data_IF_138340546452
#
_entry.id   IF_138340546452
#
_cell.length_a   1.000
_cell.length_b   1.000
_cell.length_c   1.000
_cell.angle_alpha   90.00
_cell.angle_beta   90.00
_cell.angle_gamma   90.00
#
_symmetry.space_group_name_H-M   'P 1'
#
loop_
_entity.id
_entity.type
_entity.pdbx_description
1 polymer ?
#
# COMPACT_ATOMS: atom_id res chain seq x y z
N UNK A 1 -7.87 16.86 -0.28
CA UNK A 1 -7.72 15.86 -2.12
C UNK A 1 -8.47 16.15 -2.87
N UNK A 2 -7.46 16.38 -3.93
CA UNK A 2 -8.08 16.49 -5.20
C UNK A 2 -9.03 15.32 -6.12
N UNK A 3 -9.05 14.19 -5.36
CA UNK A 3 -9.00 12.81 -5.86
C UNK A 3 -10.56 11.77 -4.82
N UNK A 4 -11.59 11.56 -5.44
CA UNK A 4 -11.87 10.06 -4.24
C UNK A 4 -11.45 9.35 -4.22
N UNK A 5 -11.96 8.41 -3.01
CA UNK A 5 -11.07 7.07 -2.48
C UNK A 5 -11.15 5.91 -3.71
N UNK A 6 -12.36 5.68 -4.32
CA UNK A 6 -12.42 5.31 -5.68
C UNK A 6 -11.60 5.46 -6.53
N UNK A 7 -11.16 6.77 -6.97
CA UNK A 7 -10.51 7.02 -7.92
C UNK A 7 -8.74 6.94 -7.61
N UNK A 8 -8.43 6.80 -6.35
CA UNK A 8 -7.26 6.20 -5.81
C UNK A 8 -7.01 4.81 -5.88
N UNK A 9 -8.04 4.03 -5.69
CA UNK A 9 -7.69 2.36 -5.56
C UNK A 9 -7.90 2.02 -7.24
N UNK A 10 -8.21 2.56 -8.12
CA UNK A 10 -8.51 2.56 -9.52
C UNK A 10 -6.86 2.56 -10.01
N UNK A 11 -6.64 3.86 -9.51
CA UNK A 11 -5.49 4.12 -10.20
C UNK A 11 -4.08 2.93 -9.59
N UNK A 12 -4.52 2.34 -7.96
CA UNK A 12 -3.20 2.02 -7.41
C UNK A 12 -3.57 0.67 -8.44
N UNK A 13 -4.44 -0.10 -8.90
CA UNK A 13 -5.01 -1.15 -9.59
C UNK A 13 -4.46 -1.24 -11.21
N UNK A 14 -4.60 -0.02 -11.76
CA UNK A 14 -3.90 0.49 -12.91
C UNK A 14 -2.33 0.35 -13.02
N UNK A 15 -1.86 0.42 -11.71
CA UNK A 15 -0.04 -0.05 -11.76
C UNK A 15 0.28 -1.48 -11.41
N UNK A 16 0.66 -2.28 -12.79
CA UNK A 16 1.18 -3.52 -12.60
C UNK A 16 1.66 -3.56 -11.52
N UNK A 17 2.12 -5.03 -10.44
CA UNK A 17 2.98 -4.87 -9.40
C UNK A 17 3.15 -6.31 -9.32
N UNK A 18 2.98 -7.18 -10.80
CA UNK A 18 2.80 -8.35 -10.60
C UNK A 18 3.93 -9.61 -9.90
N UNK A 19 4.15 -9.90 -8.82
CA UNK A 19 5.38 -10.65 -8.60
C UNK A 19 6.16 -11.49 -9.08
N UNK A 20 7.63 -11.59 -9.51
CA UNK A 20 7.85 -11.98 -10.34
C UNK A 20 8.38 -11.28 -12.01
N UNK A 21 6.94 -10.70 -12.36
CA UNK A 21 7.11 -9.97 -13.51
C UNK A 21 7.43 -8.99 -13.77
N UNK A 22 7.04 -7.63 -12.76
CA UNK A 22 6.64 -6.04 -12.45
C UNK A 22 7.74 -5.81 -11.41
N UNK A 23 8.28 -4.54 -11.58
CA UNK A 23 9.01 -3.99 -10.61
C UNK A 23 7.67 -3.51 -9.61
N UNK A 24 7.90 -3.46 -8.63
CA UNK A 24 6.90 -2.79 -6.98
C UNK A 24 7.68 -1.47 -7.09
N UNK A 25 8.27 -0.87 -7.76
CA UNK A 25 9.26 0.51 -7.61
C UNK A 25 8.10 1.64 -7.84
N UNK A 26 7.25 1.60 -9.24
CA UNK A 26 6.13 2.44 -10.13
C UNK A 26 5.22 2.51 -8.88
N UNK A 27 4.64 1.53 -8.44
CA UNK A 27 3.48 1.44 -7.05
C UNK A 27 4.43 2.55 -5.64
N UNK A 28 5.16 1.95 -5.62
CA UNK A 28 6.11 2.47 -4.50
C UNK A 28 6.05 4.20 -4.67
N UNK A 29 6.85 4.79 -5.47
CA UNK A 29 6.94 6.06 -6.05
C UNK A 29 5.19 6.87 -6.04
N UNK A 30 4.10 6.13 -6.59
CA UNK A 30 2.56 6.40 -6.32
C UNK A 30 2.23 6.61 -5.75
N UNK A 31 2.77 6.00 -4.58
CA UNK A 31 2.03 5.92 -3.39
C UNK A 31 2.90 6.93 -2.13
N UNK A 32 4.47 6.94 -2.24
CA UNK A 32 5.00 7.90 -1.72
C UNK A 32 4.89 9.50 -2.15
N UNK A 33 4.05 9.55 -3.22
CA UNK A 33 4.07 10.71 -3.95
C UNK A 33 2.57 11.37 -3.58
N UNK A 34 1.63 10.81 -3.38
CA UNK A 34 0.00 10.74 -3.35
C UNK A 34 0.21 11.23 -1.49
N UNK A 35 1.01 10.31 -0.61
CA UNK A 35 1.05 10.50 0.60
C UNK A 35 1.79 11.75 0.65
N UNK A 36 3.00 11.86 0.42
CA UNK A 36 3.64 13.53 0.33
C UNK A 36 2.89 14.52 -0.50
N UNK A 37 1.98 14.63 -1.10
CA UNK A 37 1.26 15.84 -1.21
C UNK A 37 -0.26 15.99 -0.74
N UNK A 38 -0.29 14.91 0.14
CA UNK A 38 -1.51 15.06 1.22
C UNK A 38 -0.38 15.24 2.83
N UNK A 39 0.82 15.78 2.84
CA UNK A 39 1.33 16.15 3.61
C UNK A 39 1.57 15.20 4.82
N UNK A 40 1.75 13.68 4.53
CA UNK A 40 2.15 12.89 5.05
C UNK A 40 3.61 12.85 5.06
N UNK A 41 4.59 12.52 5.99
CA UNK A 41 6.10 11.67 6.05
C UNK A 41 6.32 10.83 5.43
N UNK A 42 6.32 10.48 4.47
CA UNK A 42 6.52 8.74 3.78
C UNK A 42 7.92 8.96 2.80
N UNK A 43 8.69 7.82 3.33
CA UNK A 43 9.88 7.41 2.26
C UNK A 43 9.62 6.27 1.68
N UNK A 44 10.62 6.05 0.63
CA UNK A 44 11.00 4.72 0.05
C UNK A 44 12.27 4.16 0.35
N UNK A 45 12.13 2.95 0.57
CA UNK A 45 13.17 2.32 0.69
C UNK A 45 13.32 0.98 -0.40
N UNK A 46 14.50 1.71 -1.68
CA UNK A 46 14.89 0.98 -2.67
C UNK A 46 15.65 -0.08 -1.67
N UNK A 47 15.38 -1.64 -2.50
CA UNK A 47 16.06 -2.92 -1.72
C UNK A 47 16.48 -3.23 -2.60
N UNK A 48 15.93 -3.54 -3.81
CA UNK A 48 17.08 -3.81 -5.15
C UNK A 48 16.62 -3.32 -6.50
N UNK A 49 16.78 -4.03 -7.58
CA UNK A 49 16.48 -3.19 -8.83
C UNK A 49 14.65 -3.22 -9.12
N UNK A 50 14.17 -4.16 -8.39
CA UNK A 50 13.18 -4.52 -8.63
C UNK A 50 11.77 -4.50 -7.30
N UNK A 51 12.52 -4.57 -5.86
CA UNK A 51 12.15 -4.38 -4.74
C UNK A 51 12.29 -3.13 -4.32
N UNK A 52 10.64 -2.64 -4.12
CA UNK A 52 10.90 -1.28 -2.54
C UNK A 52 10.11 -1.48 -1.84
N UNK A 53 9.96 -0.79 -0.64
CA UNK A 53 9.03 -0.75 0.10
C UNK A 53 8.08 1.16 0.55
N UNK A 54 7.34 0.93 1.02
CA UNK A 54 6.95 2.77 1.34
C UNK A 54 6.84 2.37 3.25
N UNK A 55 7.38 3.53 3.49
CA UNK A 55 7.49 3.73 5.04
C UNK A 55 6.75 4.85 5.50
N UNK A 56 5.57 5.42 5.74
CA UNK A 56 5.34 6.49 6.10
C UNK A 56 4.71 6.53 7.67
N UNK A 57 5.13 7.77 8.01
CA UNK A 57 4.17 8.38 9.53
C UNK A 57 2.97 9.37 9.87
N UNK A 58 2.62 8.70 10.62
CA UNK A 58 1.79 10.35 10.98
C UNK A 58 1.95 10.03 12.39
N UNK A 59 2.55 11.42 13.06
CA UNK A 59 2.55 11.23 14.67
C UNK A 59 1.42 11.79 15.55
N UNK A 60 1.21 10.38 16.43
CA UNK A 60 0.05 11.05 17.23
C UNK A 60 0.19 12.00 18.67
N UNK A 61 -0.46 11.73 19.51
CA UNK A 61 -0.31 12.95 20.81
C UNK A 61 0.73 12.04 21.65
N UNK A 62 0.88 10.62 21.47
CA UNK A 62 1.81 10.08 22.10
C UNK A 62 2.99 9.42 21.20
N UNK A 63 3.75 8.83 22.07
CA UNK A 63 5.02 8.06 20.89
C UNK A 63 5.14 6.64 20.79
N UNK A 64 3.80 5.70 21.86
CA UNK A 64 3.40 4.65 21.16
C UNK A 64 2.86 4.62 20.11
N UNK A 65 3.43 3.53 19.57
CA UNK A 65 3.25 3.05 17.90
C UNK A 65 2.23 1.99 17.37
N UNK A 66 1.15 1.88 17.05
CA UNK A 66 0.69 0.72 16.20
C UNK A 66 1.27 1.32 14.51
N UNK A 67 1.37 -0.09 14.14
CA UNK A 67 1.77 -0.57 12.75
C UNK A 67 0.31 -1.07 11.69
N UNK A 68 0.67 0.20 10.57
CA UNK A 68 -0.09 -0.69 9.40
C UNK A 68 0.48 -1.21 8.36
N UNK A 69 0.27 -2.07 8.57
CA UNK A 69 0.89 -3.19 7.18
C UNK A 69 0.01 -3.59 5.72
N UNK A 70 0.64 -3.61 4.68
CA UNK A 70 -0.40 -3.97 3.69
C UNK A 70 1.02 -4.12 2.57
N UNK A 71 0.82 -4.91 1.73
CA UNK A 71 1.47 -5.68 0.72
C UNK A 71 1.02 -4.61 -0.82
N UNK A 72 1.85 -4.12 -2.05
CA UNK A 72 2.05 -3.61 -2.99
C UNK A 72 1.50 -4.55 -4.07
N UNK A 73 2.59 -5.43 -4.39
CA UNK A 73 2.64 -7.15 -4.54
C UNK A 73 1.39 -7.69 -5.26
N UNK A 74 1.32 -8.49 -6.17
CA UNK A 74 0.19 -9.38 -6.78
C UNK A 74 0.30 -10.79 -7.02
N UNK A 75 -0.18 -11.59 -6.67
CA UNK A 75 0.03 -12.94 -7.77
C UNK A 75 -0.53 -12.67 -9.32
N UNK A 76 0.23 -13.88 -10.32
CA UNK A 76 0.09 -13.86 -11.45
C UNK A 76 -1.72 -13.72 -11.84
N UNK A 77 -1.81 -12.91 -13.11
CA UNK A 77 -3.25 -13.05 -13.01
C UNK A 77 -3.75 -14.75 -13.56
N UNK A 78 -3.02 -15.70 -14.05
CA UNK A 78 -3.31 -16.85 -14.15
C UNK A 78 -4.31 -17.22 -15.66
N UNK A 79 -4.91 -18.16 -16.06
CA UNK A 79 -5.33 -18.61 -16.97
C UNK A 79 -6.96 -16.97 -17.16
N UNK A 80 -6.07 -16.30 -18.13
CA UNK A 80 -6.98 -15.23 -18.23
C UNK A 80 -8.72 -15.49 -19.27
N UNK A 81 -8.67 -16.57 -19.60
CA UNK A 81 -9.97 -17.25 -19.95
C UNK A 81 -11.18 -17.29 -19.24
N UNK A 82 -10.17 -17.30 -17.70
CA UNK A 82 -11.38 -17.64 -16.49
C UNK A 82 -12.05 -16.15 -15.67
N UNK A 83 -11.15 -15.69 -16.57
CA UNK A 83 -11.74 -13.95 -15.67
C UNK A 83 -12.95 -13.53 -16.34
N UNK A 84 -14.68 -13.25 -15.55
CA UNK A 84 -15.56 -12.09 -16.63
C UNK A 84 -15.14 -11.01 -16.91
N UNK A 85 -13.81 -10.29 -16.26
CA UNK A 85 -13.09 -9.22 -16.90
C UNK A 85 -11.89 -8.88 -17.19
N UNK A 86 -11.19 -8.14 -17.45
CA UNK A 86 -9.83 -8.23 -18.22
C UNK A 86 -9.21 -7.95 -16.85
N UNK A 87 -8.89 -8.94 -16.37
CA UNK A 87 -7.38 -8.59 -14.65
C UNK A 87 -6.90 -7.45 -14.96
N UNK A 88 -6.19 -7.59 -15.69
CA UNK A 88 -5.34 -6.07 -16.11
C UNK A 88 -5.69 -4.97 -16.15
N UNK A 89 -6.86 -4.26 -16.38
CA UNK A 89 -7.31 -3.27 -16.33
C UNK A 89 -8.58 -3.04 -15.30
N UNK A 90 -8.91 -2.34 -14.17
CA UNK A 90 -9.58 -2.10 -13.14
C UNK A 90 -10.94 -2.17 -13.64
N UNK A 91 -11.84 -2.50 -13.48
CA UNK A 91 -13.24 -1.92 -14.37
C UNK A 91 -14.61 -1.83 -12.89
N UNK A 92 -15.27 -0.89 -13.13
CA UNK A 92 -16.50 -0.88 -11.92
C UNK A 92 -17.86 -1.38 -12.77
N UNK A 93 -18.25 -2.70 -11.97
CA UNK A 93 -19.49 -3.13 -12.44
C UNK A 93 -20.32 -3.70 -11.34
N UNK A 94 -21.54 -3.17 -11.84
CA UNK A 94 -22.51 -3.35 -10.40
C UNK A 94 -22.22 -2.98 -9.29
N UNK A 95 -21.71 -1.96 -8.81
CA UNK A 95 -20.72 -1.17 -7.67
C UNK A 95 -19.88 -2.07 -6.97
N UNK A 96 -19.36 -3.00 -8.13
CA UNK A 96 -17.64 -3.84 -7.31
C UNK A 96 -16.87 -3.26 -8.57
N UNK A 97 -15.56 -3.46 -7.89
CA UNK A 97 -14.06 -3.67 -8.60
C UNK A 97 -13.84 -4.22 -8.82
N UNK A 98 -13.98 -4.78 -10.17
CA UNK A 98 -12.70 -5.75 -10.82
C UNK A 98 -11.54 -5.56 -11.61
N UNK A 99 -9.89 -6.26 -10.99
CA UNK A 99 -9.02 -6.27 -11.56
C UNK A 99 -8.11 -7.44 -10.59
N UNK A 100 -6.78 -7.84 -10.68
CA UNK A 100 -5.75 -8.97 -10.44
C UNK A 100 -5.65 -7.86 -9.13
N UNK A 101 -5.45 -8.07 -7.82
CA UNK A 101 -5.45 -7.13 -6.63
C UNK A 101 -6.41 -6.59 -5.77
N UNK A 102 -7.39 -6.79 -6.47
CA UNK A 102 -8.89 -5.60 -5.90
C UNK A 102 -8.96 -6.17 -4.37
N UNK A 103 -9.21 -7.78 -4.56
CA UNK A 103 -9.17 -7.67 -3.15
C UNK A 103 -7.93 -8.20 -2.03
N UNK A 104 -7.49 -8.75 -2.94
CA UNK A 104 -5.85 -8.96 -2.52
C UNK A 104 -4.36 -8.22 -2.58
N UNK A 105 -4.18 -7.10 -2.18
CA UNK A 105 -4.50 -6.57 -1.31
C UNK A 105 -5.00 -4.85 -1.98
N UNK A 106 -4.74 -4.80 -2.46
CA UNK A 106 -5.12 -3.39 -2.86
C UNK A 106 -6.11 -2.23 -2.36
N UNK A 107 -7.16 -3.02 -2.23
CA UNK A 107 -8.07 -2.41 -1.52
C UNK A 107 -8.03 -2.23 0.13
N UNK A 108 -7.38 -2.98 1.20
CA UNK A 108 -7.22 -2.74 1.98
C UNK A 108 -5.78 -1.47 2.53
N UNK A 109 -4.54 -2.00 1.50
CA UNK A 109 -3.92 -1.12 1.32
C UNK A 109 -4.25 0.23 0.85
N UNK A 110 -5.62 0.82 0.13
CA UNK A 110 -5.85 2.09 -0.32
C UNK A 110 -6.41 2.17 0.91
N UNK A 111 -7.37 1.71 1.03
CA UNK A 111 -7.66 2.20 2.47
C UNK A 111 -7.38 2.69 3.72
N UNK A 112 -6.02 2.10 3.70
CA UNK A 112 -5.01 2.50 5.05
C UNK A 112 -4.57 3.71 4.23
N UNK A 113 -4.05 3.88 3.76
CA UNK A 113 -3.01 5.19 2.93
C UNK A 113 -4.03 6.08 2.98
N UNK A 114 -5.49 5.97 2.15
CA UNK A 114 -6.39 7.26 2.08
C UNK A 114 -6.97 7.75 3.64
N UNK A 115 -7.02 7.03 4.69
CA UNK A 115 -7.23 6.92 5.84
C UNK A 115 -6.08 7.56 6.61
N UNK A 116 -4.91 7.73 6.48
CA UNK A 116 -4.02 8.38 7.09
C UNK A 116 -3.97 9.50 6.14
N UNK A 117 -3.98 9.92 5.06
CA UNK A 117 -4.25 11.23 4.29
C UNK A 117 -5.39 12.00 5.09
N UNK A 118 -6.67 11.05 4.95
CA UNK A 118 -7.95 12.14 5.22
C UNK A 118 -7.33 12.75 6.63
N UNK A 119 -6.56 11.63 7.80
CA UNK A 119 -6.48 12.54 9.08
C UNK A 119 -5.55 13.68 8.84
N UNK A 120 -3.82 13.28 8.45
CA UNK A 120 -3.41 14.80 7.93
C UNK A 120 -4.58 16.02 7.35
N UNK A 121 -5.44 15.95 6.51
CA UNK A 121 -6.26 16.70 5.42
C UNK A 121 -7.39 17.35 6.74
N UNK A 122 -7.92 16.77 7.39
CA UNK A 122 -8.50 16.84 8.78
C UNK A 122 -8.33 17.11 9.53
N UNK A 123 -6.56 17.63 9.78
CA UNK A 123 -5.71 17.95 11.15
C UNK A 123 -6.27 16.80 12.39
N UNK A 124 -6.57 15.83 12.09
CA UNK A 124 -6.74 14.89 13.09
C UNK A 124 -5.06 14.39 13.52
N UNK A 125 -5.12 14.41 15.00
CA UNK A 125 -3.85 13.96 15.46
C UNK A 125 -4.35 12.34 16.43
N UNK A 126 -4.27 11.33 15.87
CA UNK A 126 -4.32 10.17 16.66
C UNK A 126 -3.58 10.06 18.12
N UNK A 127 -4.64 9.18 19.01
CA UNK A 127 -3.63 8.73 20.18
C UNK A 127 -2.12 8.40 20.38
N UNK A 128 -2.24 7.22 19.25
CA UNK A 128 -0.72 6.90 19.22
C UNK A 128 -0.32 7.45 17.85
N UNK A 129 1.10 7.32 18.29
CA UNK A 129 1.78 7.36 16.15
C UNK A 129 1.55 5.91 15.74
N UNK A 130 1.32 6.89 14.14
CA UNK A 130 0.83 5.60 13.04
C UNK A 130 2.04 5.15 12.06
N UNK A 131 2.50 4.35 12.20
CA UNK A 131 3.90 3.49 11.12
C UNK A 131 2.71 2.92 10.24
N UNK A 132 2.92 3.21 9.02
CA UNK A 132 2.96 2.29 7.80
C UNK A 132 3.42 1.66 7.40
N UNK A 133 3.67 0.88 6.39
CA UNK A 133 4.32 -0.07 5.57
C UNK A 133 4.11 -0.69 4.22
N UNK A 134 4.19 -0.12 3.36
CA UNK A 134 4.02 -0.82 2.24
C UNK A 134 4.97 -1.49 1.75
N UNK A 135 4.67 -3.53 2.10
CA UNK A 135 5.64 -4.03 1.79
C UNK A 135 5.49 -4.79 0.32
N UNK A 136 6.61 -5.11 -0.29
CA UNK A 136 6.86 -5.80 -1.99
C UNK A 136 7.44 -7.08 -1.68
N UNK A 137 6.78 -8.24 -2.55
CA UNK A 137 7.31 -9.13 -2.62
C UNK A 137 6.97 -10.63 -1.61
N UNK A 138 5.38 -9.63 -1.05
CA UNK A 138 4.73 -10.57 0.01
C UNK A 138 4.30 -12.04 -0.51
N UNK A 139 3.45 -12.11 -2.14
CA UNK A 139 3.19 -13.40 -2.27
C UNK A 139 4.03 -14.31 -2.72
N UNK A 140 5.23 -13.73 -2.92
CA UNK A 140 6.16 -14.79 -2.96
C UNK A 140 7.27 -15.18 -1.93
N UNK A 141 7.84 -14.60 -1.92
CA UNK A 141 10.05 -14.55 -0.63
C UNK A 141 9.70 -13.54 0.80
N UNK A 142 8.75 -12.35 0.54
CA UNK A 142 8.83 -11.60 1.51
C UNK A 142 9.88 -10.92 1.66
N UNK A 143 10.52 -10.17 0.79
CA UNK A 143 11.53 -9.41 0.83
C UNK A 143 11.66 -8.29 1.75
N UNK A 144 10.73 -7.28 1.34
CA UNK A 144 9.73 -6.30 1.81
C UNK A 144 10.09 -6.43 3.40
N UNK A 145 9.04 -7.63 3.69
CA UNK A 145 9.50 -8.08 5.02
C UNK A 145 10.91 -8.02 5.97
N UNK A 146 11.11 -9.20 5.65
CA UNK A 146 12.79 -9.03 5.67
C UNK A 146 14.01 -8.11 5.59
N UNK A 147 13.37 -6.98 5.19
CA UNK A 147 14.35 -6.00 4.56
C UNK A 147 14.09 -5.18 6.28
N UNK A 148 12.79 -4.77 5.99
CA UNK A 148 12.25 -4.18 7.08
C UNK A 148 12.69 -4.49 8.77
N UNK A 149 12.64 -5.95 9.16
CA UNK A 149 12.94 -6.44 10.12
C UNK A 149 15.04 -6.17 10.56
N UNK A 150 15.50 -6.56 9.60
CA UNK A 150 16.51 -5.86 9.24
C UNK A 150 16.81 -4.95 9.72
N UNK A 151 16.53 -3.88 8.93
CA UNK A 151 16.61 -2.24 8.73
C UNK A 151 15.94 -1.43 9.45
N UNK A 152 15.42 -1.86 10.39
CA UNK A 152 14.29 -0.77 11.65
C UNK A 152 12.95 -0.85 11.61
N UNK A 153 12.00 -1.99 11.43
CA UNK A 153 11.08 -1.80 11.74
C UNK A 153 11.13 -1.92 12.87
N UNK A 154 9.83 -1.05 13.38
CA UNK A 154 9.60 -0.40 14.74
C UNK A 154 9.19 -1.97 15.86
N UNK A 155 10.00 -2.16 16.62
CA UNK A 155 10.14 -3.24 17.04
C UNK A 155 9.38 -3.11 18.68
N UNK A 156 8.73 -2.07 18.86
CA UNK A 156 8.25 -1.24 19.99
C UNK A 156 6.52 -1.30 19.69
N UNK A 157 6.10 -1.94 18.57
CA UNK A 157 4.70 -1.41 18.25
C UNK A 157 3.98 -1.97 19.45
N UNK A 158 2.93 -1.79 19.89
CA UNK A 158 1.48 -2.62 20.74
C UNK A 158 0.58 -3.02 19.71
N UNK A 159 0.10 -2.74 18.52
CA UNK A 159 -0.14 -3.63 17.91
C UNK A 159 0.22 -3.06 16.29
N UNK A 160 0.08 -4.72 15.33
CA UNK A 160 -0.23 -4.22 13.94
C UNK A 160 -1.45 -4.56 13.48
N UNK A 161 -1.76 -4.18 12.52
CA UNK A 161 -2.57 -4.32 11.59
C UNK A 161 -2.33 -4.36 10.36
N UNK A 162 -3.06 -6.09 9.98
CA UNK A 162 -2.40 -6.19 8.86
C UNK A 162 -4.06 -5.85 7.73
N UNK A 163 -3.83 -5.69 6.49
CA UNK A 163 -4.95 -5.11 5.67
C UNK A 163 -4.88 -5.95 4.44
#
# INVERSE_FOLDING_TARGET
MKMTEKEFLMNLLSIPSVNGENSEKDIAVYIQQFMVESGIDAQIQFIDEKHANVVAKLQGKSSEIIIWNGHMDTVPYGDEQLWDTNPRTPIEKEGKIFARGASDMKSGLAGMIWTLCKMKEENYVPEKTIVFYGTCDEEKNGVGARYLLENGMQKNAQLMLIG
#
